data_IF_782433564859
#
_entry.id   IF_782433564859
#
_cell.length_a   1.000
_cell.length_b   1.000
_cell.length_c   1.000
_cell.angle_alpha   90.00
_cell.angle_beta   90.00
_cell.angle_gamma   90.00
#
_symmetry.space_group_name_H-M   'P 1'
#
loop_
_entity.id
_entity.type
_entity.pdbx_description
1 polymer ?
#
# COMPACT_ATOMS: atom_id res chain seq x y z
N UNK A 1 -11.54 -5.09 -3.26
CA UNK A 1 -10.55 -4.14 -3.99
C UNK A 1 -9.96 -3.46 -2.74
N UNK A 2 -8.19 -3.04 -2.32
CA UNK A 2 -7.78 -2.76 -1.36
C UNK A 2 -7.78 -1.31 -1.48
N UNK A 3 -7.43 -0.60 -0.20
CA UNK A 3 -7.37 0.70 -0.37
C UNK A 3 -5.34 1.31 -1.06
N UNK A 4 -5.80 1.74 -1.90
CA UNK A 4 -3.98 2.20 -2.55
C UNK A 4 -3.24 2.71 -1.40
N UNK A 5 -1.89 2.07 -0.77
CA UNK A 5 -1.37 2.57 0.19
C UNK A 5 -0.38 3.60 -0.96
N UNK A 6 0.47 4.73 -0.33
CA UNK A 6 1.39 5.61 -0.86
C UNK A 6 2.58 5.72 -0.23
N UNK A 7 2.76 4.19 0.97
CA UNK A 7 4.06 4.36 1.56
C UNK A 7 3.69 2.70 1.90
N UNK A 8 5.66 2.71 2.10
CA UNK A 8 5.58 0.96 2.02
C UNK A 8 6.99 0.76 2.91
N UNK A 9 7.37 -0.26 2.97
CA UNK A 9 9.09 -0.96 3.42
C UNK A 9 9.77 -0.80 2.23
N UNK A 10 10.99 -0.48 1.93
CA UNK A 10 11.46 -0.91 0.84
C UNK A 10 12.29 -2.51 1.34
N UNK A 11 13.20 -3.24 0.73
CA UNK A 11 13.72 -4.63 0.74
C UNK A 11 14.89 -4.37 2.03
N UNK A 12 14.81 -3.13 2.60
CA UNK A 12 16.10 -2.84 3.63
C UNK A 12 15.24 -2.49 4.83
N UNK A 13 13.81 -2.46 4.68
CA UNK A 13 12.77 -2.32 6.16
C UNK A 13 13.14 -0.69 6.12
N UNK A 14 13.13 -0.09 5.32
CA UNK A 14 12.87 1.02 5.61
C UNK A 14 12.02 2.36 4.66
N UNK A 15 11.88 2.82 5.39
CA UNK A 15 10.14 3.71 5.33
C UNK A 15 10.43 4.43 3.78
N UNK A 16 9.50 4.17 2.66
CA UNK A 16 9.80 4.67 1.67
C UNK A 16 8.17 5.13 1.09
N UNK A 17 8.17 6.80 0.04
CA UNK A 17 7.29 6.82 -0.77
C UNK A 17 7.07 6.19 -2.43
N UNK A 18 6.19 5.68 -2.53
CA UNK A 18 5.50 5.32 -4.12
C UNK A 18 6.52 6.14 -5.05
N UNK A 19 6.57 7.33 -4.81
CA UNK A 19 7.13 8.35 -5.95
C UNK A 19 8.56 7.49 -6.08
N UNK A 20 9.58 7.69 -4.72
CA UNK A 20 10.62 7.26 -4.43
C UNK A 20 10.93 5.55 -5.08
N UNK A 21 9.90 4.74 -4.81
CA UNK A 21 9.66 3.42 -5.11
C UNK A 21 10.07 2.98 -6.69
N UNK A 22 9.85 4.73 -7.64
CA UNK A 22 9.61 4.69 -9.01
C UNK A 22 11.33 4.59 -9.61
N UNK A 23 12.13 4.46 -8.51
CA UNK A 23 13.26 4.23 -9.23
C UNK A 23 13.74 3.22 -8.73
N UNK A 24 12.84 2.10 -8.36
CA UNK A 24 13.55 0.64 -7.77
C UNK A 24 11.85 -0.15 -7.77
N UNK A 25 11.26 -0.02 -9.09
CA UNK A 25 10.07 -0.98 -9.06
C UNK A 25 10.03 -2.35 -8.97
N UNK A 26 11.07 -2.87 -9.11
CA UNK A 26 11.36 -4.04 -8.92
C UNK A 26 12.01 -4.99 -7.75
N UNK A 27 12.26 -3.95 -6.58
CA UNK A 27 12.15 -4.10 -5.38
C UNK A 27 10.82 -4.50 -4.26
N UNK A 28 11.10 -5.34 -3.17
CA UNK A 28 10.28 -5.95 -2.69
C UNK A 28 9.61 -4.96 -1.57
N UNK A 29 8.29 -4.44 -1.53
CA UNK A 29 8.47 -4.18 -0.83
C UNK A 29 7.74 -4.56 0.33
N UNK A 30 6.48 -3.92 1.48
CA UNK A 30 5.90 -4.43 2.70
C UNK A 30 4.98 -3.77 3.53
N UNK A 31 4.12 -3.77 3.98
CA UNK A 31 3.05 -2.56 4.47
C UNK A 31 3.90 -2.48 5.75
N UNK A 32 3.60 -1.51 5.78
CA UNK A 32 4.53 -1.02 7.15
C UNK A 32 3.92 -0.88 9.11
N UNK A 33 2.85 -1.19 8.41
CA UNK A 33 2.13 -1.44 9.13
C UNK A 33 1.62 -3.01 9.74
N UNK A 34 1.24 -4.20 8.67
CA UNK A 34 0.69 -5.26 8.65
C UNK A 34 2.26 -6.32 8.44
N UNK A 35 2.89 -5.84 7.98
CA UNK A 35 4.15 -6.21 7.18
C UNK A 35 4.14 -7.60 6.12
N UNK A 36 2.60 -7.18 5.45
CA UNK A 36 2.14 -8.06 4.65
C UNK A 36 2.98 -7.70 2.82
N UNK A 37 3.56 -8.70 2.38
CA UNK A 37 3.70 -8.20 0.80
C UNK A 37 3.14 -6.77 -0.33
N UNK A 38 3.41 -6.48 -0.47
CA UNK A 38 2.92 -5.35 -1.26
C UNK A 38 3.23 -5.06 -3.00
N UNK A 39 2.69 -5.07 -4.04
CA UNK A 39 2.60 -5.21 -4.87
C UNK A 39 2.80 -3.32 -5.04
N UNK A 40 3.78 -3.25 -5.92
CA UNK A 40 4.26 -2.02 -6.66
C UNK A 40 3.38 -1.63 -8.19
N UNK A 41 2.39 -0.84 -8.28
CA UNK A 41 2.39 -0.21 -8.82
C UNK A 41 2.57 1.22 -10.17
N UNK A 42 3.35 1.77 -10.85
CA UNK A 42 3.80 2.69 -11.55
C UNK A 42 2.90 3.71 -11.52
N UNK A 43 3.03 4.71 -11.37
CA UNK A 43 2.07 5.97 -11.70
C UNK A 43 2.13 5.80 -13.63
N UNK A 44 1.05 6.08 -14.28
CA UNK A 44 1.29 6.30 -15.46
C UNK A 44 0.42 7.64 -15.68
N UNK A 45 0.54 8.19 -16.57
CA UNK A 45 0.29 9.78 -16.98
C UNK A 45 0.06 10.81 -15.86
N UNK A 46 -1.87 11.12 -15.24
CA UNK A 46 -2.00 11.97 -14.24
C UNK A 46 -1.67 11.32 -13.00
N UNK A 47 -1.79 9.49 -12.97
CA UNK A 47 -1.73 8.33 -11.78
C UNK A 47 -0.73 9.08 -10.94
N UNK A 48 -1.08 8.92 -9.51
CA UNK A 48 0.26 8.80 -8.60
C UNK A 48 0.74 7.29 -8.17
N UNK A 49 1.70 6.93 -8.82
CA UNK A 49 2.47 5.32 -7.97
C UNK A 49 1.55 4.95 -6.59
N UNK A 50 1.77 3.98 -6.68
CA UNK A 50 0.85 3.41 -4.81
C UNK A 50 1.03 2.20 -5.28
N UNK A 51 0.89 1.53 -4.05
CA UNK A 51 1.20 -0.17 -3.68
C UNK A 51 0.32 -0.75 -3.03
N UNK A 52 -0.13 -1.92 -3.83
CA UNK A 52 -1.64 -2.91 -3.53
C UNK A 52 -1.41 -3.75 -2.53
N UNK A 53 -1.61 -4.06 -1.30
CA UNK A 53 -1.54 -5.87 -1.14
C UNK A 53 -1.74 -6.69 -1.45
N UNK A 54 -0.99 -7.61 -1.75
CA UNK A 54 -0.61 -8.75 -2.42
C UNK A 54 -1.48 -9.82 -1.88
N UNK A 55 -2.78 -10.14 -2.14
CA UNK A 55 -3.87 -11.60 -1.78
C UNK A 55 -2.69 -12.48 -1.03
N UNK A 56 -2.09 -13.33 -1.61
CA UNK A 56 -0.95 -13.99 -1.39
C UNK A 56 -0.41 -13.74 0.11
N UNK A 57 -0.41 -12.68 0.48
CA UNK A 57 0.69 -12.21 1.64
C UNK A 57 -0.63 -11.72 2.88
N UNK A 58 -1.90 -11.88 2.42
CA UNK A 58 -3.05 -11.48 3.47
C UNK A 58 -3.19 -12.66 4.99
N UNK A 59 -2.50 -13.12 5.73
CA UNK A 59 -2.81 -13.93 6.95
C UNK A 59 -2.27 -13.90 8.08
N UNK A 60 -3.06 -13.93 9.25
CA UNK A 60 -3.36 -13.45 10.42
C UNK A 60 -3.81 -11.56 10.26
N UNK A 61 -2.52 -10.64 10.77
CA UNK A 61 -2.55 -9.55 11.08
C UNK A 61 -3.07 -8.80 9.91
N UNK A 62 -2.37 -9.52 8.70
CA UNK A 62 -2.41 -8.79 7.78
C UNK A 62 -4.37 -8.26 7.00
N UNK A 63 -5.35 -9.36 7.46
CA UNK A 63 -6.73 -9.05 7.78
C UNK A 63 -7.13 -7.78 7.95
N UNK A 64 -6.72 -7.55 9.29
CA UNK A 64 -7.03 -6.55 10.31
C UNK A 64 -6.28 -5.06 9.79
N UNK A 65 -5.46 -5.20 8.58
CA UNK A 65 -4.68 -3.87 8.01
C UNK A 65 -5.46 -2.93 7.46
N UNK A 66 -5.46 -1.79 7.95
CA UNK A 66 -6.37 -0.66 7.61
C UNK A 66 -6.48 -0.51 6.51
N UNK A 67 -5.39 -0.38 5.47
CA UNK A 67 -5.24 -0.45 4.05
C UNK A 67 -6.15 -1.55 3.50
N UNK A 68 -6.63 -2.92 4.12
CA UNK A 68 -7.06 -4.07 3.72
C UNK A 68 -8.41 -4.18 3.90
N UNK A 69 -8.71 -3.49 4.99
CA UNK A 69 -10.26 -3.46 5.90
C UNK A 69 -10.37 -2.28 6.71
N UNK A 70 -10.10 -0.83 5.58
CA UNK A 70 -10.49 0.08 6.28
C UNK A 70 -11.77 0.41 7.11
N UNK A 71 -11.41 0.82 8.52
CA UNK A 71 -12.87 1.29 9.02
C UNK A 71 -13.79 2.06 8.58
N UNK A 72 -15.41 1.40 9.17
CA UNK A 72 -16.36 2.55 8.47
C UNK A 72 -16.30 3.94 8.67
N UNK A 73 -15.93 4.63 9.01
CA UNK A 73 -15.44 5.65 9.61
C UNK A 73 -14.33 6.70 8.76
N UNK A 74 -13.41 5.77 8.48
CA UNK A 74 -12.29 6.37 7.13
C UNK A 74 -12.90 6.02 5.90
N UNK A 75 -13.48 5.13 5.66
CA UNK A 75 -14.28 4.65 4.22
C UNK A 75 -15.03 6.00 4.16
N UNK A 76 -15.94 6.16 4.82
CA UNK A 76 -17.14 7.22 5.34
C UNK A 76 -15.83 9.14 5.37
N UNK A 77 -15.04 9.12 5.60
CA UNK A 77 -14.16 10.26 5.31
C UNK A 77 -13.51 10.40 4.10
N UNK A 78 -12.63 9.53 3.50
CA UNK A 78 -12.35 8.85 2.05
C UNK A 78 -13.47 9.40 0.86
N UNK A 79 -14.59 9.07 1.24
CA UNK A 79 -15.50 9.60 0.47
C UNK A 79 -15.64 10.72 0.34
N UNK A 80 -15.84 11.46 1.44
CA UNK A 80 -16.10 12.85 1.18
C UNK A 80 -14.72 13.82 0.63
N UNK A 81 -13.88 13.47 -0.16
CA UNK A 81 -12.88 14.09 0.10
C UNK A 81 -12.83 13.19 -1.73
N UNK A 82 -13.45 12.72 -2.52
CA UNK A 82 -14.15 12.92 -3.84
C UNK A 82 -14.66 13.16 -4.58
#
# INVERSE_FOLDING_TARGET
MYAKSFIALDGNGRLTGARTAQTAPYDRYTCHLCGSALQYHPGYQTEHPWFEHATSGLTGDGQHCPYVNPDTCEIRLVKRLQ
#
